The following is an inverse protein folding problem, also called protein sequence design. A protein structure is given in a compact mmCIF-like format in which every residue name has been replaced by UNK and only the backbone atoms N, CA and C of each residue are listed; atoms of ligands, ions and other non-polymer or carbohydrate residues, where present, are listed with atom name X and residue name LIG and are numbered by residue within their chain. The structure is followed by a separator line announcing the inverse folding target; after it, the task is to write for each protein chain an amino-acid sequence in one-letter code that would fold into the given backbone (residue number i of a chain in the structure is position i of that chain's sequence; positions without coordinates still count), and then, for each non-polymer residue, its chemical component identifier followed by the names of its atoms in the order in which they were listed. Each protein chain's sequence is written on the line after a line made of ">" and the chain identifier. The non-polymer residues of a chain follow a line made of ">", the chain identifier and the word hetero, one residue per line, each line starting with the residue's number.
data_IF_052710543733
#
_entry.id   IF_052710543733
#
_cell.length_a   1.000
_cell.length_b   1.000
_cell.length_c   1.000
_cell.angle_alpha   90.00
_cell.angle_beta   90.00
_cell.angle_gamma   90.00
#
_symmetry.space_group_name_H-M   'P 1'
#
loop_
_entity.id
_entity.type
_entity.pdbx_description
1 polymer ?
#
# COMPACT_ATOMS: atom_id res chain seq x y z
N UNK A 1 -16.54 2.67 14.99
CA UNK A 1 -16.19 1.68 15.94
C UNK A 1 -17.12 0.32 15.05
N UNK A 2 -16.67 -0.51 14.51
CA UNK A 2 -16.98 -1.99 14.02
C UNK A 2 -18.35 -2.08 14.77
N UNK A 3 -19.58 -2.14 14.01
CA UNK A 3 -21.23 -2.87 14.69
C UNK A 3 -20.56 -3.93 14.51
N UNK A 4 -20.63 -4.98 13.96
CA UNK A 4 -19.97 -6.07 14.06
C UNK A 4 -19.55 -7.10 14.85
N UNK A 5 -18.67 -6.19 15.89
CA UNK A 5 -17.66 -6.98 16.47
C UNK A 5 -17.90 -7.65 17.34
N UNK A 6 -17.17 -8.82 17.76
CA UNK A 6 -17.35 -10.27 18.43
C UNK A 6 -18.45 -10.96 17.32
N UNK A 7 -18.82 -10.89 16.41
CA UNK A 7 -20.20 -11.52 15.54
C UNK A 7 -19.47 -12.85 14.84
N UNK A 8 -20.61 -13.45 14.46
CA UNK A 8 -20.08 -14.51 12.84
C UNK A 8 -20.46 -13.62 12.02
N UNK A 9 -20.99 -12.71 11.73
CA UNK A 9 -21.05 -11.40 10.43
C UNK A 9 -19.86 -11.08 10.80
N UNK A 10 -18.61 -10.37 11.46
CA UNK A 10 -17.73 -9.79 11.21
C UNK A 10 -16.38 -11.21 10.64
N UNK A 11 -16.46 -12.22 11.13
CA UNK A 11 -15.71 -13.00 10.73
C UNK A 11 -16.09 -13.42 9.10
N UNK A 12 -17.27 -13.03 8.92
CA UNK A 12 -17.81 -13.49 7.49
C UNK A 12 -17.19 -12.09 6.55
N UNK A 13 -17.40 -11.14 6.86
CA UNK A 13 -16.83 -10.09 6.57
C UNK A 13 -15.42 -9.99 6.28
N UNK A 14 -14.99 -10.38 6.99
CA UNK A 14 -13.04 -10.61 7.07
C UNK A 14 -12.87 -11.54 6.07
N UNK A 15 -13.43 -12.89 6.17
CA UNK A 15 -13.26 -14.12 5.10
C UNK A 15 -13.73 -13.77 3.25
N UNK A 16 -14.87 -12.52 3.60
CA UNK A 16 -15.09 -12.28 2.04
C UNK A 16 -14.20 -10.76 1.52
N UNK A 17 -13.87 -9.94 2.61
CA UNK A 17 -12.73 -9.16 2.29
C UNK A 17 -11.16 -10.11 1.50
N UNK A 18 -10.90 -11.50 2.81
CA UNK A 18 -9.84 -11.77 2.16
C UNK A 18 -10.03 -12.35 0.64
N UNK A 19 -11.32 -13.10 0.55
CA UNK A 19 -10.99 -14.30 -0.15
C UNK A 19 -11.38 -13.52 -1.87
N UNK A 20 -11.86 -11.80 -1.78
CA UNK A 20 -11.86 -11.02 -2.64
C UNK A 20 -10.41 -10.34 -2.92
N UNK A 21 -9.89 -9.63 -2.25
CA UNK A 21 -8.61 -9.59 -2.48
C UNK A 21 -7.84 -10.91 -2.69
N UNK A 22 -7.84 -12.23 -2.38
CA UNK A 22 -6.95 -13.11 -3.40
C UNK A 22 -7.04 -12.89 -4.73
N UNK A 23 -9.00 -13.14 -5.14
CA UNK A 23 -9.63 -12.82 -5.88
C UNK A 23 -8.85 -12.23 -7.27
N UNK A 24 -8.88 -11.18 -6.50
CA UNK A 24 -8.37 -9.78 -7.32
C UNK A 24 -6.56 -9.98 -7.83
N UNK A 25 -5.99 -10.56 -7.11
CA UNK A 25 -4.31 -10.75 -7.49
C UNK A 25 -4.32 -12.10 -8.43
N UNK A 26 -4.87 -13.39 -7.80
CA UNK A 26 -4.80 -14.03 -8.66
C UNK A 26 -5.50 -13.83 -10.22
N UNK A 27 -6.68 -13.02 -10.49
CA UNK A 27 -6.92 -12.65 -11.61
C UNK A 27 -5.77 -11.83 -12.51
N UNK A 28 -5.42 -11.17 -11.98
CA UNK A 28 -4.54 -10.10 -12.57
C UNK A 28 -2.86 -11.08 -13.36
N UNK A 29 -2.58 -12.05 -11.99
CA UNK A 29 -1.75 -13.16 -12.42
C UNK A 29 -2.26 -14.10 -13.62
N UNK A 30 -3.52 -14.77 -14.02
CA UNK A 30 -3.95 -15.38 -14.79
C UNK A 30 -4.01 -14.31 -16.15
N UNK A 31 -4.66 -13.37 -15.95
CA UNK A 31 -4.18 -12.59 -17.41
C UNK A 31 -2.65 -12.16 -17.93
N UNK A 32 -1.97 -11.93 -17.23
CA UNK A 32 -0.79 -12.18 -17.79
C UNK A 32 -0.47 -13.11 -18.39
N UNK A 33 -0.61 -14.53 -17.83
CA UNK A 33 -0.21 -15.17 -18.37
C UNK A 33 -1.39 -16.18 -19.90
N UNK A 34 -2.91 -15.39 -19.89
CA UNK A 34 -3.42 -15.38 -20.82
C UNK A 34 -2.71 -14.28 -21.79
N UNK A 35 -2.33 -13.47 -22.02
CA UNK A 35 -1.78 -12.08 -22.54
C UNK A 35 -0.85 -12.99 -23.25
N UNK A 36 0.11 -13.70 -22.60
CA UNK A 36 1.39 -14.33 -23.30
C UNK A 36 1.30 -15.29 -24.33
N UNK A 37 0.26 -16.03 -23.73
CA UNK A 37 -0.18 -17.06 -24.70
C UNK A 37 -1.18 -16.83 -26.27
N UNK A 38 -1.05 -15.32 -26.15
CA UNK A 38 -1.80 -14.97 -27.33
C UNK A 38 -3.42 -14.37 -26.62
N UNK A 39 -3.63 -14.99 -25.72
CA UNK A 39 -5.26 -14.92 -25.55
C UNK A 39 -5.94 -13.80 -25.12
N UNK A 40 -6.02 -12.51 -25.70
CA UNK A 40 -5.88 -10.81 -25.50
C UNK A 40 -7.57 -11.04 -24.88
N UNK A 41 -8.83 -11.18 -25.66
CA UNK A 41 -10.01 -11.45 -25.40
C UNK A 41 -9.72 -11.88 -23.43
N UNK A 42 -9.55 -12.77 -23.64
CA UNK A 42 -9.60 -13.78 -22.16
C UNK A 42 -8.43 -12.86 -20.71
N UNK A 43 -7.88 -12.49 -21.64
CA UNK A 43 -6.53 -11.70 -20.49
C UNK A 43 -7.16 -10.25 -20.09
N UNK A 44 -7.46 -9.64 -21.03
CA UNK A 44 -9.36 -8.28 -20.45
C UNK A 44 -9.90 -8.98 -19.72
N UNK A 45 -10.45 -9.75 -20.04
CA UNK A 45 -11.72 -10.06 -19.09
C UNK A 45 -11.63 -10.76 -17.78
N UNK A 46 -10.72 -11.14 -17.59
CA UNK A 46 -9.59 -11.44 -16.26
C UNK A 46 -9.03 -10.24 -15.30
N UNK A 47 -8.96 -9.10 -16.21
CA UNK A 47 -8.14 -8.29 -16.10
C UNK A 47 -9.61 -7.04 -15.12
N UNK A 48 -10.40 -7.31 -16.43
CA UNK A 48 -12.18 -6.67 -15.49
C UNK A 48 -12.72 -6.69 -14.40
N UNK A 49 -12.31 -8.53 -14.72
CA UNK A 49 -13.49 -9.04 -13.09
C UNK A 49 -12.30 -8.83 -11.85
N UNK A 50 -11.12 -8.66 -12.06
CA UNK A 50 -9.98 -8.04 -11.27
C UNK A 50 -10.12 -7.52 -10.62
N UNK A 51 -10.92 -6.16 -11.41
CA UNK A 51 -11.43 -4.61 -10.79
C UNK A 51 -13.10 -4.49 -10.07
N UNK A 52 -13.13 -5.68 -10.46
CA UNK A 52 -14.49 -5.53 -10.17
C UNK A 52 -14.86 -6.30 -8.13
N UNK A 53 -13.72 -7.45 -7.98
CA UNK A 53 -12.94 -8.32 -7.11
C UNK A 53 -12.42 -7.43 -5.74
N UNK A 54 -11.73 -5.88 -6.42
CA UNK A 54 -11.26 -4.89 -6.10
C UNK A 54 -12.46 -3.72 -5.07
N UNK A 55 -13.44 -4.14 -6.10
CA UNK A 55 -14.78 -3.26 -4.95
C UNK A 55 -15.38 -3.64 -4.17
N UNK A 56 -16.10 -5.02 -5.03
CA UNK A 56 -16.29 -6.29 -3.18
C UNK A 56 -15.20 -5.79 -2.55
N UNK A 57 -14.18 -6.12 -2.45
CA UNK A 57 -13.06 -6.19 -1.25
C UNK A 57 -13.17 -5.09 -0.34
N UNK A 58 -13.43 -3.46 -1.19
CA UNK A 58 -13.09 -2.43 -0.69
C UNK A 58 -15.05 -2.27 0.33
N UNK A 59 -15.73 -2.73 -0.52
CA UNK A 59 -17.30 -2.99 0.68
C UNK A 59 -17.17 -3.66 1.71
N UNK A 60 -16.36 -4.95 1.47
CA UNK A 60 -16.57 -5.70 3.13
C UNK A 60 -16.04 -5.10 3.99
N UNK A 61 -14.00 -4.22 3.35
CA UNK A 61 -13.46 -3.40 4.78
C UNK A 61 -14.07 -2.62 5.09
N UNK A 62 -14.81 -1.33 4.52
CA UNK A 62 -15.98 -0.21 4.96
C UNK A 62 -16.39 -0.82 5.77
N UNK A 63 -17.40 -1.85 5.76
CA UNK A 63 -18.07 -2.43 6.77
C UNK A 63 -17.28 -2.88 7.95
N UNK A 64 -15.54 -3.21 7.91
CA UNK A 64 -15.32 -3.47 8.97
C UNK A 64 -14.45 -2.44 9.38
N UNK A 65 -15.22 -0.95 8.74
CA UNK A 65 -14.47 0.43 9.08
C UNK A 65 -12.34 0.37 9.27
N UNK A 66 -12.09 -0.58 8.17
CA UNK A 66 -11.00 -0.96 7.83
C UNK A 66 -10.30 0.34 7.17
N UNK A 67 -11.25 1.25 6.27
CA UNK A 67 -10.88 2.70 5.78
C UNK A 67 -11.15 3.75 6.53
N UNK A 68 -10.09 4.45 7.21
CA UNK A 68 -10.25 5.89 8.02
C UNK A 68 -9.63 7.04 7.22
N UNK A 69 -9.35 7.69 7.51
CA UNK A 69 -8.81 9.40 7.14
C UNK A 69 -7.12 8.64 6.82
N UNK A 70 -6.46 9.60 6.60
CA UNK A 70 -5.18 9.43 5.82
C UNK A 70 -4.16 8.90 6.99
N UNK A 71 -4.66 9.38 8.11
CA UNK A 71 -3.33 9.38 8.95
C UNK A 71 -3.52 7.86 9.60
N UNK A 72 -5.60 7.61 9.62
CA UNK A 72 -5.64 6.50 10.27
C UNK A 72 -5.30 5.35 9.54
N UNK A 73 -4.97 5.71 8.13
CA UNK A 73 -4.66 4.39 7.24
C UNK A 73 -3.19 4.26 6.93
N UNK A 74 -2.58 5.36 7.42
CA UNK A 74 -0.97 5.17 7.74
C UNK A 74 -0.80 4.53 8.95
N UNK A 75 -1.49 4.56 9.98
CA UNK A 75 -1.24 4.24 10.88
C UNK A 75 -1.38 2.56 11.31
N UNK A 76 -2.26 2.43 10.78
CA UNK A 76 -2.79 0.58 10.07
C UNK A 76 -2.22 0.24 9.47
N UNK A 77 -1.36 0.63 8.01
CA UNK A 77 -0.92 0.32 7.55
C UNK A 77 0.52 -0.62 8.32
N UNK A 78 1.14 0.76 8.65
CA UNK A 78 2.50 0.47 9.83
C UNK A 78 2.24 -0.44 11.05
N UNK A 79 1.09 -0.78 11.36
CA UNK A 79 1.27 -1.37 12.60
C UNK A 79 0.76 -3.29 11.55
N UNK A 80 0.19 -3.06 10.72
CA UNK A 80 0.21 -4.33 9.83
C UNK A 80 1.75 -4.82 9.34
N UNK A 81 2.18 -3.76 8.51
CA UNK A 81 3.98 -4.11 8.72
C UNK A 81 4.85 -4.83 9.17
N UNK A 82 4.73 -3.65 10.40
CA UNK A 82 5.06 -4.35 11.89
C UNK A 82 5.09 -5.90 12.29
N UNK A 83 3.64 -6.02 12.34
CA UNK A 83 3.42 -7.37 12.47
C UNK A 83 3.86 -8.58 11.64
N UNK A 84 3.99 -8.27 10.16
CA UNK A 84 4.08 -9.16 9.15
C UNK A 84 6.08 -8.90 9.29
N UNK A 85 6.84 -8.07 10.08
CA UNK A 85 7.94 -8.65 9.84
C UNK A 85 8.60 -8.96 11.33
N UNK A 86 7.99 -8.34 12.56
CA UNK A 86 8.23 -9.17 14.05
C UNK A 86 7.50 -10.69 14.26
N UNK A 87 6.78 -10.77 13.56
CA UNK A 87 6.14 -12.02 14.55
C UNK A 87 5.71 -13.24 12.83
N UNK A 88 4.84 -12.75 12.28
CA UNK A 88 4.57 -13.73 10.85
C UNK A 88 5.39 -14.19 10.05
N UNK A 89 6.44 -13.19 9.06
CA UNK A 89 7.56 -13.87 8.59
C UNK A 89 8.51 -14.80 9.08
N UNK A 90 8.79 -14.18 10.24
CA UNK A 90 10.04 -14.87 10.97
C UNK A 90 9.53 -16.77 11.65
N UNK A 91 8.07 -16.35 12.20
CA UNK A 91 7.65 -17.60 12.35
C UNK A 91 7.16 -18.43 11.02
N UNK A 92 7.03 -18.35 10.18
CA UNK A 92 6.90 -18.84 8.93
C UNK A 92 8.61 -19.59 8.41
N UNK A 93 9.08 -18.62 8.75
CA UNK A 93 10.46 -19.26 8.13
C UNK A 93 11.18 -20.20 9.19
N UNK A 94 10.76 -20.25 10.54
CA UNK A 94 11.27 -21.32 11.33
C UNK A 94 10.51 -22.32 10.88
N UNK A 95 9.00 -22.28 10.64
CA UNK A 95 8.35 -23.00 10.28
C UNK A 95 8.69 -24.31 8.99
N UNK A 96 9.20 -23.26 8.43
CA UNK A 96 10.02 -23.56 6.74
C UNK A 96 11.22 -24.48 6.85
N UNK A 97 11.60 -23.79 7.96
CA UNK A 97 12.92 -24.48 8.07
C UNK A 97 12.89 -25.87 8.94
N UNK A 98 11.92 -26.13 10.11
CA UNK A 98 11.83 -27.17 10.46
C UNK A 98 11.05 -28.36 9.75
N UNK A 99 10.29 -27.78 8.52
CA UNK A 99 9.72 -28.53 7.92
C UNK A 99 10.75 -29.02 6.24
N UNK A 100 12.02 -28.88 5.98
CA UNK A 100 12.92 -28.62 5.78
C UNK A 100 13.29 -27.85 4.29
N UNK A 101 12.39 -26.62 3.87
CA UNK A 101 12.75 -25.95 2.83
C UNK A 101 13.53 -24.55 3.66
N UNK A 102 14.65 -24.81 3.90
CA UNK A 102 15.32 -23.58 3.73
C UNK A 102 15.82 -22.78 2.88
N UNK A 103 15.11 -22.75 1.65
CA UNK A 103 15.48 -22.12 0.61
C UNK A 103 13.77 -20.90 0.43
N UNK A 104 13.09 -21.67 1.25
CA UNK A 104 11.47 -21.23 1.59
C UNK A 104 11.74 -19.92 2.57
N UNK A 105 12.17 -20.19 4.00
CA UNK A 105 12.74 -20.02 5.21
C UNK A 105 13.49 -18.76 4.80
N UNK A 106 14.31 -18.71 3.95
CA UNK A 106 15.39 -17.26 3.65
C UNK A 106 14.69 -16.59 2.67
N UNK A 107 13.82 -16.85 1.70
CA UNK A 107 12.66 -15.52 0.87
C UNK A 107 11.92 -15.09 2.39
N UNK A 108 11.12 -16.22 2.97
CA UNK A 108 10.66 -15.14 3.98
C UNK A 108 11.20 -14.26 4.98
N UNK A 109 12.05 -14.59 5.33
CA UNK A 109 13.31 -13.49 5.82
C UNK A 109 13.40 -12.17 5.02
N UNK A 110 13.79 -12.57 4.01
CA UNK A 110 13.97 -10.77 3.07
C UNK A 110 12.67 -10.55 2.44
N UNK A 111 11.48 -11.34 2.65
CA UNK A 111 10.25 -10.47 2.69
C UNK A 111 9.94 -9.50 3.93
N UNK A 112 10.47 -10.15 4.78
CA UNK A 112 10.14 -9.58 6.04
C UNK A 112 11.12 -8.41 6.07
N UNK A 113 11.63 -8.42 6.14
CA UNK A 113 13.11 -6.97 5.76
C UNK A 113 13.05 -6.11 4.74
N UNK A 114 11.90 -6.21 3.86
CA UNK A 114 11.41 -5.45 3.25
C UNK A 114 10.14 -4.60 3.48
N UNK A 115 9.03 -5.76 4.38
CA UNK A 115 8.36 -4.76 5.09
C UNK A 115 8.58 -3.98 6.08
N UNK A 116 9.69 -4.52 7.18
CA UNK A 116 10.25 -3.46 7.84
C UNK A 116 10.66 -1.88 7.24
N UNK A 117 10.97 -1.93 6.03
CA UNK A 117 10.75 -0.39 5.36
C UNK A 117 9.64 -0.24 4.99
N UNK A 118 8.90 -0.61 4.57
CA UNK A 118 7.19 -0.11 4.25
C UNK A 118 6.91 -0.25 5.95
N UNK A 119 7.13 0.13 7.19
CA UNK A 119 6.99 -0.10 7.89
C UNK A 119 7.14 1.74 8.31
N UNK A 120 8.48 1.14 8.53
CA UNK A 120 9.26 2.89 8.15
C UNK A 120 8.98 3.58 7.47
N UNK A 121 8.97 3.78 6.10
CA UNK A 121 8.39 4.45 5.34
C UNK A 121 6.84 4.97 6.10
N UNK A 122 5.68 4.39 6.30
CA UNK A 122 4.70 4.56 6.54
C UNK A 122 4.38 5.77 8.14
N UNK A 123 5.55 5.59 9.16
CA UNK A 123 5.64 6.07 10.11
C UNK A 123 6.30 7.17 9.94
N UNK A 124 6.97 7.66 9.14
CA UNK A 124 7.69 8.85 7.98
C UNK A 124 6.40 9.53 7.87
N UNK A 125 5.63 9.22 7.15
CA UNK A 125 4.58 10.35 6.60
C UNK A 125 3.80 10.32 7.29
N UNK A 126 3.27 9.37 8.11
CA UNK A 126 2.67 9.72 9.60
C UNK A 126 2.92 11.08 9.71
N UNK A 127 4.14 10.76 10.56
CA UNK A 127 5.25 11.39 11.29
C UNK A 127 5.37 13.37 10.65
N UNK A 128 5.25 13.18 9.79
CA UNK A 128 5.03 14.34 8.15
C UNK A 128 3.30 15.06 8.60
N UNK A 129 2.58 14.43 8.16
CA UNK A 129 1.57 14.98 8.88
C UNK A 129 1.05 15.39 10.07
N UNK A 130 1.39 14.88 10.91
CA UNK A 130 1.70 15.32 12.31
C UNK A 130 2.05 16.61 12.84
N UNK A 131 3.17 16.75 11.98
CA UNK A 131 4.14 18.11 12.38
C UNK A 131 3.84 19.21 10.92
N UNK A 132 2.65 18.96 10.11
CA UNK A 132 2.58 19.21 9.28
C UNK A 132 3.88 19.85 8.39
N UNK A 133 4.52 18.94 8.06
CA UNK A 133 5.93 18.80 6.95
C UNK A 133 5.09 18.21 5.83
N UNK A 134 4.42 17.95 5.45
CA UNK A 134 3.82 17.60 4.34
C UNK A 134 4.61 18.61 2.65
N UNK A 135 4.55 19.37 3.31
CA UNK A 135 4.82 20.78 2.31
C UNK A 135 5.32 21.82 2.66
N UNK A 136 6.14 21.54 4.32
CA UNK A 136 6.90 22.53 5.17
C UNK A 136 8.47 21.77 5.71
N UNK A 137 9.60 22.18 5.64
CA UNK A 137 10.24 21.64 6.26
C UNK A 137 10.89 22.15 6.96
N UNK A 138 11.70 21.70 8.35
CA UNK A 138 12.78 22.55 8.25
C UNK A 138 14.00 23.13 7.81
N UNK A 139 14.29 22.63 6.52
CA UNK A 139 15.44 23.20 6.20
C UNK A 139 15.00 22.86 4.49
N UNK A 140 16.22 24.03 3.52
CA UNK A 140 15.56 23.87 2.59
C UNK A 140 15.72 23.23 1.91
N UNK A 141 14.69 22.86 1.01
CA UNK A 141 14.46 21.66 0.05
C UNK A 141 14.32 21.88 -1.44
N UNK A 142 14.71 21.13 -2.15
CA UNK A 142 14.23 21.47 -3.75
C UNK A 142 12.67 20.74 -3.75
N UNK A 143 11.85 21.69 -4.07
CA UNK A 143 10.07 21.07 -4.38
C UNK A 143 9.93 20.70 -5.97
N UNK A 144 9.28 19.88 -6.06
CA UNK A 144 9.28 19.68 -7.73
C UNK A 144 7.26 19.39 -7.65
N UNK A 145 6.86 20.44 -8.94
CA UNK A 145 5.30 20.02 -9.31
C UNK A 145 4.98 18.82 -10.01
N UNK A 146 4.52 17.60 -9.44
CA UNK A 146 3.85 16.55 -10.31
C UNK A 146 3.33 16.28 -11.35
N UNK A 147 2.95 17.48 -11.46
CA UNK A 147 1.98 17.82 -12.95
C UNK A 147 2.66 18.09 -14.00
N UNK A 148 4.08 19.48 -13.88
CA UNK A 148 4.37 19.63 -15.08
C UNK A 148 6.29 20.07 -14.66
N UNK A 149 6.59 19.40 -13.65
CA UNK A 149 8.18 19.54 -12.94
C UNK A 149 8.48 20.59 -12.65
N UNK A 150 7.38 21.74 -12.46
CA UNK A 150 8.42 23.16 -12.17
C UNK A 150 9.17 22.68 -10.56
N UNK A 151 10.44 23.07 -10.64
CA UNK A 151 11.52 23.45 -9.62
C UNK A 151 11.31 24.84 -8.46
N UNK A 152 11.16 24.60 -7.41
CA UNK A 152 11.02 25.47 -6.80
C UNK A 152 12.05 25.32 -5.33
N UNK A 153 12.97 26.01 -4.93
CA UNK A 153 14.22 25.54 -3.64
C UNK A 153 13.52 26.88 -2.59
N UNK A 154 13.19 26.12 -1.40
CA UNK A 154 12.76 26.58 -0.12
C UNK A 154 12.29 25.70 0.54
N UNK A 155 11.85 26.47 2.06
CA UNK A 155 11.74 25.14 3.29
C UNK A 155 9.86 25.29 2.81
N UNK A 156 9.29 25.71 2.50
CA UNK A 156 7.76 24.99 1.86
C UNK A 156 7.54 25.19 0.33
N UNK A 157 6.48 24.22 -0.10
CA UNK A 157 5.84 23.95 -1.65
C UNK A 157 4.84 25.40 -1.39
N UNK A 158 5.18 25.71 -2.68
CA UNK A 158 3.91 26.84 -3.14
C UNK A 158 2.81 26.14 -2.64
N UNK A 159 1.82 27.24 -2.81
CA UNK A 159 0.36 27.09 -2.39
C UNK A 159 -0.65 26.63 -3.79
N UNK A 160 -0.13 27.71 -4.48
CA UNK A 160 -0.32 27.24 -6.10
C UNK A 160 1.07 27.29 -7.36
N UNK A 161 0.96 26.37 -7.70
CA UNK A 161 2.28 25.79 -8.85
C UNK A 161 2.33 27.35 -9.87
N UNK A 162 3.52 28.10 -9.94
CA UNK A 162 3.03 29.24 -10.86
C UNK A 162 3.58 29.13 -12.30
N UNK A 163 3.42 28.03 -12.74
CA UNK A 163 3.52 27.28 -14.21
C UNK A 163 2.13 26.78 -14.70
N UNK A 164 1.35 25.86 -13.75
CA UNK A 164 0.68 25.12 -14.29
C UNK A 164 -1.09 25.62 -13.28
N UNK A 165 -0.83 25.99 -12.31
CA UNK A 165 -1.68 26.53 -11.76
C UNK A 165 -2.63 25.06 -10.23
N UNK A 166 -2.11 24.28 -11.05
CA UNK A 166 -2.28 23.32 -9.74
C UNK A 166 -1.90 23.43 -8.13
N UNK A 167 -3.09 23.09 -7.14
CA UNK A 167 -2.59 23.51 -5.79
C UNK A 167 -1.45 22.77 -5.26
N UNK A 168 -0.65 23.06 -4.20
CA UNK A 168 0.34 22.81 -3.30
C UNK A 168 0.29 21.01 -3.26
N UNK A 169 -0.75 20.83 -3.00
CA UNK A 169 -0.57 18.52 -2.94
C UNK A 169 -0.67 18.26 -4.33
N UNK A 170 0.25 19.39 -5.09
CA UNK A 170 0.81 18.65 -6.82
C UNK A 170 2.61 18.79 -6.27
N UNK A 171 2.60 18.93 -5.00
CA UNK A 171 4.30 19.55 -5.01
C UNK A 171 4.80 18.39 -4.10
N UNK A 172 5.99 17.63 -4.36
CA UNK A 172 7.11 16.55 -3.47
C UNK A 172 8.04 17.13 -3.19
N UNK A 173 8.85 16.63 -2.49
CA UNK A 173 10.03 17.01 -2.53
C UNK A 173 11.20 15.69 -3.54
N UNK A 174 11.85 16.83 -4.21
CA UNK A 174 12.31 16.63 -5.71
C UNK A 174 13.45 15.27 -5.12
N UNK A 175 13.49 13.86 -5.78
CA UNK A 175 14.65 12.68 -5.46
C UNK A 175 15.31 12.87 -7.08
N UNK A 176 16.24 13.10 -6.66
CA UNK A 176 17.27 12.78 -7.85
C UNK A 176 17.81 11.03 -7.29
N UNK A 177 17.66 10.40 -8.45
CA UNK A 177 18.08 8.56 -8.23
C UNK A 177 18.20 7.92 -9.96
N UNK A 178 19.05 8.72 -10.12
CA UNK A 178 19.55 8.68 -11.43
C UNK A 178 20.92 9.02 -11.54
#
# INVERSE_FOLDING_TARGET
>A
MNKYHGTKTEKNLEAAFAGESQARNKYTYFASTAKKEGYEQISALFLKTADNEREHAKMWLKELCGIGDTKENLAAAAEGENYEWTDMYEDFAKTAEEEGFPELAAKFRLVGEIEKHHEERYRALLRNIEAAEVFAKSEVKVWECRNCGHIVIGTKAPEVCPTCAHPQSYFEVHAENY
#
